data_IF_498389368209
#
_entry.id   IF_498389368209
#
_cell.length_a   1.000
_cell.length_b   1.000
_cell.length_c   1.000
_cell.angle_alpha   90.00
_cell.angle_beta   90.00
_cell.angle_gamma   90.00
#
_symmetry.space_group_name_H-M   'P 1'
#
loop_
_entity.id
_entity.type
_entity.pdbx_description
1 polymer ?
#
# COMPACT_ATOMS: atom_id res chain seq x y z
N UNK A 1 -25.09 32.45 16.79
CA UNK A 1 -25.18 31.22 15.74
C UNK A 1 -24.18 31.73 14.77
N UNK A 2 -23.00 31.12 14.63
CA UNK A 2 -22.00 31.28 14.42
C UNK A 2 -21.50 30.62 12.75
N UNK A 3 -21.43 31.34 11.78
CA UNK A 3 -21.83 30.50 10.40
C UNK A 3 -20.42 29.87 10.26
N UNK A 4 -20.14 28.88 9.96
CA UNK A 4 -19.45 27.83 9.47
C UNK A 4 -18.93 28.26 8.14
N UNK A 5 -17.88 28.57 7.92
CA UNK A 5 -17.39 28.83 6.45
C UNK A 5 -16.99 28.12 5.77
N UNK A 6 -17.28 27.50 5.34
CA UNK A 6 -16.84 25.65 4.25
C UNK A 6 -16.19 26.69 3.47
N UNK A 7 -14.90 26.31 4.02
CA UNK A 7 -13.61 26.82 2.86
C UNK A 7 -14.00 26.03 1.32
N UNK A 8 -13.29 26.63 0.62
CA UNK A 8 -13.23 26.35 -1.03
C UNK A 8 -12.74 25.42 -1.37
N UNK A 9 -12.59 24.29 -1.82
CA UNK A 9 -11.64 23.13 -2.52
C UNK A 9 -10.47 23.70 -3.16
N UNK A 10 -8.95 22.79 -3.02
CA UNK A 10 -8.09 23.81 -3.72
C UNK A 10 -8.34 22.68 -4.98
N UNK A 11 -7.39 23.00 -6.33
CA UNK A 11 -7.32 22.29 -7.42
C UNK A 11 -7.14 20.96 -7.26
N UNK A 12 -5.87 20.58 -6.28
CA UNK A 12 -5.47 19.20 -6.23
C UNK A 12 -6.89 18.30 -5.45
N UNK A 13 -7.27 18.91 -4.64
CA UNK A 13 -8.18 17.93 -3.87
C UNK A 13 -9.46 18.08 -5.28
N UNK A 14 -9.73 18.55 -6.03
CA UNK A 14 -10.98 18.60 -7.16
C UNK A 14 -10.57 17.53 -7.90
N UNK A 15 -9.10 17.55 -8.18
CA UNK A 15 -8.39 16.02 -8.95
C UNK A 15 -8.48 15.14 -8.46
N UNK A 16 -8.09 15.08 -6.94
CA UNK A 16 -8.21 14.05 -6.08
C UNK A 16 -9.57 13.19 -6.32
N UNK A 17 -10.78 14.31 -6.01
CA UNK A 17 -11.83 13.93 -5.27
C UNK A 17 -12.07 13.26 -6.80
N UNK A 18 -12.33 14.03 -8.20
CA UNK A 18 -12.48 13.35 -9.34
C UNK A 18 -12.17 12.13 -9.60
N UNK A 19 -10.79 11.88 -9.56
CA UNK A 19 -10.29 10.62 -9.51
C UNK A 19 -10.65 9.32 -8.46
N UNK A 20 -11.12 9.47 -7.34
CA UNK A 20 -11.61 8.76 -6.49
C UNK A 20 -12.79 8.50 -7.05
N UNK A 21 -13.61 9.46 -7.62
CA UNK A 21 -14.98 8.53 -8.22
C UNK A 21 -15.30 8.00 -9.56
N UNK A 22 -14.53 8.18 -9.99
CA UNK A 22 -13.78 7.04 -11.36
C UNK A 22 -13.38 5.82 -10.59
N UNK A 23 -11.98 5.99 -10.03
CA UNK A 23 -11.75 4.46 -9.76
C UNK A 23 -12.82 3.68 -8.62
N UNK A 24 -13.64 4.54 -7.84
CA UNK A 24 -14.61 3.61 -7.28
C UNK A 24 -16.08 3.44 -7.80
N UNK A 25 -16.03 3.89 -9.06
CA UNK A 25 -17.29 3.56 -10.21
C UNK A 25 -16.72 2.53 -11.17
N UNK A 26 -15.18 2.13 -10.91
CA UNK A 26 -14.38 0.88 -11.64
C UNK A 26 -14.85 -0.04 -10.37
N UNK A 27 -15.00 0.27 -9.02
CA UNK A 27 -15.17 -1.41 -8.43
C UNK A 27 -14.24 -1.45 -7.89
N UNK A 28 -13.26 -1.10 -7.62
CA UNK A 28 -11.37 -0.71 -7.52
C UNK A 28 -11.27 -0.99 -5.82
N UNK A 29 -12.32 0.02 -5.02
CA UNK A 29 -12.37 -0.20 -3.49
C UNK A 29 -13.83 -1.12 -3.16
N UNK A 30 -14.66 -2.08 -4.13
CA UNK A 30 -15.32 -3.30 -3.24
C UNK A 30 -14.79 -3.58 -2.34
N UNK A 31 -15.72 -3.82 -1.41
CA UNK A 31 -15.12 -4.64 -0.31
C UNK A 31 -15.21 -6.34 -0.75
N UNK A 32 -15.99 -6.46 -1.92
CA UNK A 32 -16.26 -8.10 -2.49
C UNK A 32 -14.60 -8.52 -3.44
N UNK A 33 -13.81 -7.23 -3.29
CA UNK A 33 -12.38 -7.99 -3.80
C UNK A 33 -11.27 -8.41 -2.59
N UNK A 34 -11.94 -8.21 -1.64
CA UNK A 34 -11.04 -7.84 -0.48
C UNK A 34 -10.93 -9.52 0.02
N UNK A 35 -9.60 -9.71 0.33
CA UNK A 35 -9.03 -11.12 0.98
C UNK A 35 -9.10 -11.08 2.52
N UNK A 36 -9.13 -12.01 3.26
CA UNK A 36 -9.22 -11.97 4.41
C UNK A 36 -7.61 -12.39 4.95
N UNK A 37 -7.23 -11.63 5.98
CA UNK A 37 -6.07 -11.51 6.44
C UNK A 37 -5.32 -12.28 7.72
N UNK A 38 -4.59 -13.32 7.02
CA UNK A 38 -4.12 -14.64 8.12
C UNK A 38 -4.20 -13.58 9.35
N UNK A 39 -4.41 -15.09 10.39
CA UNK A 39 -4.43 -14.26 12.16
C UNK A 39 -2.90 -14.35 12.40
N UNK A 40 -2.06 -14.97 11.65
CA UNK A 40 -0.79 -14.62 12.02
C UNK A 40 -0.19 -14.53 10.79
N UNK A 41 1.09 -13.52 10.46
CA UNK A 41 1.78 -13.85 9.04
C UNK A 41 3.26 -14.51 9.41
N UNK A 42 3.82 -15.44 9.01
CA UNK A 42 4.74 -15.78 9.21
C UNK A 42 6.03 -14.85 8.40
N UNK A 43 5.74 -14.69 7.15
CA UNK A 43 6.37 -14.15 6.28
C UNK A 43 5.58 -12.70 5.42
N UNK A 44 6.36 -11.51 5.53
CA UNK A 44 5.50 -10.70 5.05
C UNK A 44 6.43 -10.11 3.62
N UNK A 45 6.29 -9.60 2.50
CA UNK A 45 6.50 -9.46 1.00
C UNK A 45 6.14 -8.10 0.98
N UNK A 46 7.26 -7.63 1.11
CA UNK A 46 7.39 -5.82 1.07
C UNK A 46 8.38 -5.29 0.30
N UNK A 47 6.81 -4.55 -0.77
CA UNK A 47 7.21 -3.64 -2.05
C UNK A 47 7.20 -2.57 -2.17
N UNK A 48 8.87 -2.27 -2.16
CA UNK A 48 8.88 -0.71 -1.85
C UNK A 48 10.21 -0.56 -2.63
N UNK A 49 10.68 1.10 -2.03
CA UNK A 49 11.99 1.16 -2.97
C UNK A 49 13.00 0.44 -1.98
N UNK A 50 14.13 -0.40 -2.21
CA UNK A 50 15.31 0.00 -1.08
C UNK A 50 16.05 0.96 -0.38
N UNK A 51 15.83 2.35 -0.66
CA UNK A 51 16.67 3.27 -0.05
C UNK A 51 15.65 3.92 0.87
N UNK A 52 14.36 3.58 1.03
CA UNK A 52 13.08 3.86 2.24
C UNK A 52 13.06 4.16 3.13
N UNK A 53 12.91 4.99 4.07
CA UNK A 53 12.86 5.17 5.30
C UNK A 53 11.78 3.83 6.07
N UNK A 54 11.35 3.83 5.33
CA UNK A 54 10.18 2.56 5.52
C UNK A 54 10.88 1.35 5.86
N UNK A 55 11.34 0.52 5.23
CA UNK A 55 11.94 -0.99 5.76
C UNK A 55 12.57 -0.82 6.90
N UNK A 56 13.20 0.42 7.42
CA UNK A 56 13.84 0.68 9.18
C UNK A 56 12.52 0.59 10.38
N UNK A 57 11.51 1.40 9.50
CA UNK A 57 10.36 1.25 10.48
C UNK A 57 9.88 0.17 10.23
N UNK A 58 9.79 -0.54 9.75
CA UNK A 58 9.44 -2.02 9.43
C UNK A 58 9.77 -2.85 10.69
N UNK A 59 11.05 -3.09 10.05
CA UNK A 59 12.00 -3.70 10.62
C UNK A 59 12.00 -3.14 12.34
N UNK A 60 12.18 -2.10 12.35
CA UNK A 60 11.66 -1.65 14.45
C UNK A 60 11.06 -1.82 14.99
N UNK A 61 9.78 -1.92 13.93
CA UNK A 61 8.32 -1.98 14.50
C UNK A 61 8.38 -3.98 14.76
N UNK A 62 8.61 -4.11 13.74
CA UNK A 62 8.61 -6.05 13.93
C UNK A 62 9.27 -6.41 15.12
N UNK A 63 10.49 -5.96 15.39
CA UNK A 63 11.43 -6.69 16.38
C UNK A 63 10.57 -6.48 17.73
N UNK A 64 10.15 -5.56 17.66
CA UNK A 64 9.05 -4.95 19.44
C UNK A 64 7.56 -6.19 19.34
N UNK A 65 7.03 -6.28 18.34
CA UNK A 65 5.71 -6.77 18.00
C UNK A 65 6.05 -8.25 18.03
N UNK A 66 6.53 -8.52 16.76
CA UNK A 66 6.73 -10.25 16.62
C UNK A 66 8.14 -10.39 15.88
N UNK A 67 9.19 -10.53 16.79
CA UNK A 67 10.84 -10.77 16.54
C UNK A 67 10.57 -12.24 15.12
N UNK A 68 9.65 -13.27 15.30
CA UNK A 68 9.90 -14.29 14.59
C UNK A 68 9.12 -14.42 12.95
N UNK A 69 8.51 -13.18 12.70
CA UNK A 69 8.09 -12.70 11.36
C UNK A 69 9.19 -12.65 10.36
N UNK A 70 9.17 -13.15 8.91
CA UNK A 70 10.36 -12.77 8.02
C UNK A 70 9.90 -11.62 7.30
N UNK A 71 10.31 -11.17 6.22
CA UNK A 71 11.20 -10.11 5.46
C UNK A 71 11.43 -10.38 4.62
N UNK A 72 10.44 -10.17 3.36
CA UNK A 72 11.33 -10.57 1.78
C UNK A 72 10.79 -8.89 1.10
N UNK A 73 11.63 -8.75 0.42
CA UNK A 73 11.44 -7.22 -0.27
C UNK A 73 11.97 -7.45 -1.54
N UNK A 74 10.84 -6.86 -2.09
CA UNK A 74 10.90 -6.88 -3.57
C UNK A 74 11.06 -5.75 -3.76
N UNK A 75 12.06 -4.98 -4.59
CA UNK A 75 12.87 -3.71 -4.82
C UNK A 75 11.97 -2.82 -5.74
N UNK A 76 11.07 -2.10 -6.02
CA UNK A 76 10.83 -1.67 -7.36
C UNK A 76 10.83 0.20 -6.97
N UNK A 77 10.83 1.06 -7.95
CA UNK A 77 10.86 2.13 -8.10
C UNK A 77 9.24 2.80 -7.21
N UNK A 78 9.33 3.78 -6.89
CA UNK A 78 7.97 3.82 -6.14
C UNK A 78 7.71 5.40 -6.49
N UNK A 79 8.24 6.16 -7.01
CA UNK A 79 7.63 6.94 -7.92
C UNK A 79 7.97 7.74 -8.84
N UNK A 80 7.64 8.41 -9.83
CA UNK A 80 7.85 9.03 -10.75
C UNK A 80 7.12 8.13 -12.16
N UNK A 81 6.60 8.40 -13.34
CA UNK A 81 6.03 7.97 -14.43
C UNK A 81 5.80 6.44 -14.53
N UNK A 82 7.37 6.28 -14.65
CA UNK A 82 6.94 4.46 -14.88
C UNK A 82 7.15 3.69 -13.63
N UNK A 83 6.64 3.89 -12.53
CA UNK A 83 6.69 3.46 -11.49
C UNK A 83 5.52 2.75 -11.27
N UNK A 84 4.34 2.96 -12.18
CA UNK A 84 3.13 2.27 -11.46
C UNK A 84 3.02 0.64 -11.76
N UNK A 85 3.41 0.57 -13.35
CA UNK A 85 3.74 -1.07 -14.05
C UNK A 85 5.03 -2.09 -14.04
N UNK A 86 5.94 -0.90 -12.84
CA UNK A 86 6.90 -1.73 -12.29
C UNK A 86 6.43 -2.37 -10.65
N UNK A 87 5.76 -1.22 -9.96
CA UNK A 87 5.31 -1.72 -8.65
C UNK A 87 3.91 -3.11 -8.64
N UNK A 88 3.29 -2.95 -9.92
CA UNK A 88 2.25 -3.70 -10.32
C UNK A 88 3.34 -5.57 -10.41
N UNK A 89 4.06 -5.50 -11.05
CA UNK A 89 5.14 -6.14 -11.57
C UNK A 89 6.13 -7.11 -9.78
N UNK A 90 6.32 -5.99 -9.34
CA UNK A 90 6.56 -6.39 -7.65
C UNK A 90 5.53 -7.03 -6.77
N UNK A 91 4.34 -6.39 -7.13
CA UNK A 91 3.56 -7.16 -6.09
C UNK A 91 2.98 -8.68 -6.93
N UNK A 92 2.85 -8.77 -8.00
CA UNK A 92 2.77 -10.30 -8.48
C UNK A 92 3.82 -10.83 -8.67
N UNK A 93 5.14 -10.56 -8.32
CA UNK A 93 6.19 -11.45 -8.04
C UNK A 93 6.53 -11.59 -6.29
N UNK A 94 5.63 -11.29 -5.92
CA UNK A 94 5.40 -11.03 -4.04
C UNK A 94 4.02 -12.06 -4.10
N UNK A 95 3.52 -11.83 -4.54
CA UNK A 95 2.04 -12.93 -4.83
C UNK A 95 2.34 -14.83 -4.98
N UNK A 96 3.21 -14.60 -6.12
CA UNK A 96 4.06 -15.66 -6.78
C UNK A 96 4.97 -16.80 -5.60
N UNK A 97 5.54 -15.95 -4.36
CA UNK A 97 6.25 -16.44 -3.72
C UNK A 97 5.32 -17.59 -2.63
N UNK A 98 5.81 -18.44 -2.53
CA UNK A 98 4.67 -19.58 -1.70
C UNK A 98 5.06 -18.85 -0.22
N UNK A 99 6.01 -18.37 0.24
CA UNK A 99 6.24 -18.48 1.30
C UNK A 99 5.96 -17.24 1.77
N UNK A 100 5.58 -15.83 1.03
CA UNK A 100 4.66 -14.78 1.51
C UNK A 100 3.56 -15.42 1.71
N UNK A 101 3.02 -14.56 3.07
CA UNK A 101 1.56 -14.69 3.85
C UNK A 101 0.93 -13.33 3.38
N UNK A 102 1.20 -12.10 3.55
CA UNK A 102 0.85 -10.98 3.41
C UNK A 102 1.51 -9.99 2.42
N UNK A 103 1.31 -8.84 1.69
CA UNK A 103 1.64 -8.05 0.92
C UNK A 103 1.82 -6.66 1.35
N UNK A 104 2.84 -5.94 1.47
CA UNK A 104 2.65 -4.51 1.91
C UNK A 104 3.27 -3.75 0.80
#
# INVERSE_FOLDING_TARGET
ASDMQIGSKSPLQLEFDALKRELTALGYFDDSHKQSLPYMASCIGIVTSQSGAVLHDILHVSERRNPLVQFKLFSVPVQGNTAGPVIARGIAAADADPEVDVII
#
